data_IF_681423005208
#
_entry.id   IF_681423005208
#
_cell.length_a   1.000
_cell.length_b   1.000
_cell.length_c   1.000
_cell.angle_alpha   90.00
_cell.angle_beta   90.00
_cell.angle_gamma   90.00
#
_symmetry.space_group_name_H-M   'P 1'
#
loop_
_entity.id
_entity.type
_entity.pdbx_description
1 polymer ?
#
# COMPACT_ATOMS: atom_id res chain seq x y z
N UNK A 1 -34.86 -55.06 -21.73
CA UNK A 1 -33.66 -56.08 -22.44
C UNK A 1 -32.39 -56.31 -22.11
N UNK A 2 -31.92 -57.44 -21.37
CA UNK A 2 -30.73 -58.16 -21.08
C UNK A 2 -29.68 -57.31 -20.39
N UNK A 3 -29.47 -57.45 -18.93
CA UNK A 3 -28.90 -58.56 -18.61
C UNK A 3 -27.69 -59.25 -19.11
N UNK A 4 -26.34 -59.20 -18.86
CA UNK A 4 -25.64 -60.54 -18.39
C UNK A 4 -24.35 -59.77 -18.42
N UNK A 5 -23.95 -60.14 -17.19
CA UNK A 5 -22.97 -61.40 -16.60
C UNK A 5 -21.46 -60.77 -16.62
N UNK A 6 -20.29 -60.99 -15.82
CA UNK A 6 -20.19 -62.20 -14.61
C UNK A 6 -19.29 -61.58 -14.00
N UNK A 7 -19.41 -62.20 -12.60
CA UNK A 7 -18.30 -62.48 -11.75
C UNK A 7 -16.90 -62.78 -11.95
N UNK A 8 -15.50 -62.20 -11.73
CA UNK A 8 -14.73 -63.02 -11.26
C UNK A 8 -14.26 -62.25 -9.44
N UNK A 9 -14.76 -63.44 -8.42
CA UNK A 9 -14.15 -62.80 -7.42
C UNK A 9 -12.41 -63.68 -6.70
N UNK A 10 -11.99 -63.03 -6.64
CA UNK A 10 -10.83 -63.97 -5.62
C UNK A 10 -10.55 -63.25 -4.47
N UNK A 11 -10.90 -63.39 -3.41
CA UNK A 11 -9.99 -63.00 -2.36
C UNK A 11 -9.10 -63.80 -1.94
N UNK A 12 -7.85 -63.43 -0.87
CA UNK A 12 -6.48 -63.86 -0.53
C UNK A 12 -6.12 -62.27 0.39
N UNK A 13 -6.80 -62.59 1.57
CA UNK A 13 -5.91 -63.24 3.30
C UNK A 13 -4.64 -62.45 3.10
N UNK A 14 -4.71 -61.64 4.24
CA UNK A 14 -3.44 -60.71 4.93
C UNK A 14 -1.77 -61.79 4.70
N UNK A 15 -0.84 -60.64 4.48
CA UNK A 15 0.34 -61.12 5.11
C UNK A 15 0.92 -59.82 6.01
N UNK A 16 0.59 -59.59 7.16
CA UNK A 16 0.82 -58.70 8.09
C UNK A 16 2.94 -58.61 8.32
N UNK A 17 3.54 -57.39 7.64
CA UNK A 17 5.10 -57.27 7.64
C UNK A 17 5.02 -56.18 8.30
N UNK A 18 5.63 -56.21 9.45
CA UNK A 18 5.79 -55.50 10.89
C UNK A 18 7.32 -55.05 10.36
N UNK A 19 8.01 -53.80 9.40
CA UNK A 19 9.34 -53.55 9.11
C UNK A 19 9.30 -52.47 10.45
N UNK A 20 10.48 -52.88 11.14
CA UNK A 20 10.75 -52.06 12.38
C UNK A 20 12.00 -51.44 11.25
N UNK A 21 11.42 -50.42 10.67
CA UNK A 21 12.93 -49.19 9.75
C UNK A 21 13.34 -48.65 10.79
N UNK A 22 14.72 -48.23 11.47
CA UNK A 22 15.06 -47.92 12.08
C UNK A 22 15.19 -46.38 11.62
N UNK A 23 14.84 -45.38 12.09
CA UNK A 23 14.82 -44.06 11.98
C UNK A 23 15.94 -43.12 12.35
N UNK A 24 16.96 -43.38 11.43
CA UNK A 24 17.78 -42.29 10.82
C UNK A 24 17.66 -40.65 10.93
N UNK A 25 16.70 -40.26 12.35
CA UNK A 25 16.43 -38.67 12.16
C UNK A 25 18.06 -38.10 11.89
N UNK A 26 17.95 -37.66 11.16
CA UNK A 26 18.68 -36.54 10.62
C UNK A 26 18.03 -35.25 11.28
N UNK A 27 18.36 -35.48 12.70
CA UNK A 27 18.69 -34.17 13.65
C UNK A 27 19.17 -32.95 12.96
N UNK A 28 18.79 -32.28 11.75
CA UNK A 28 19.54 -30.57 11.84
C UNK A 28 19.64 -30.27 13.05
N UNK A 29 21.24 -30.70 13.20
CA UNK A 29 21.81 -29.62 14.03
C UNK A 29 21.55 -28.16 14.15
N UNK A 30 20.31 -27.67 14.75
CA UNK A 30 19.94 -26.30 15.28
C UNK A 30 21.77 -26.00 15.19
N UNK A 31 22.19 -25.32 14.76
CA UNK A 31 23.19 -24.75 15.54
C UNK A 31 22.87 -23.57 16.74
N UNK A 32 22.58 -24.36 18.02
CA UNK A 32 22.74 -23.38 19.11
C UNK A 32 23.62 -22.60 19.22
N UNK A 33 23.97 -21.63 18.32
CA UNK A 33 25.08 -20.60 18.59
C UNK A 33 23.61 -19.77 19.11
N UNK A 34 24.10 -19.77 20.55
CA UNK A 34 23.09 -18.58 21.79
C UNK A 34 24.66 -17.33 21.49
N UNK A 35 24.77 -17.07 20.13
CA UNK A 35 25.34 -16.02 19.32
C UNK A 35 23.95 -14.90 20.46
N UNK A 36 24.86 -14.32 21.28
CA UNK A 36 24.29 -12.76 21.92
C UNK A 36 23.68 -12.09 19.96
N UNK A 37 22.43 -11.86 19.80
CA UNK A 37 22.12 -11.13 19.08
C UNK A 37 22.52 -9.86 19.22
N UNK A 38 23.45 -9.27 18.47
CA UNK A 38 24.37 -8.17 18.97
C UNK A 38 23.86 -6.72 19.61
N UNK A 39 22.77 -6.70 20.40
CA UNK A 39 22.32 -5.96 21.08
C UNK A 39 23.06 -5.07 20.79
N UNK A 40 21.85 -4.64 19.62
CA UNK A 40 21.85 -2.94 18.76
C UNK A 40 21.72 -2.05 19.39
N UNK A 41 21.09 -2.30 20.48
CA UNK A 41 20.88 -0.84 21.72
C UNK A 41 19.41 -0.42 21.40
N UNK A 42 18.65 -1.54 20.13
CA UNK A 42 17.38 -1.09 20.36
C UNK A 42 16.31 -1.40 21.02
N UNK A 43 15.53 -0.50 21.73
CA UNK A 43 14.83 -1.22 22.24
C UNK A 43 13.76 -1.56 22.26
N UNK A 44 12.85 -2.33 22.53
CA UNK A 44 11.69 -3.45 22.09
C UNK A 44 10.45 -2.40 21.90
N UNK A 45 9.37 -2.49 20.42
CA UNK A 45 8.98 -2.19 20.03
C UNK A 45 9.31 -0.89 19.06
N UNK A 46 10.69 -0.55 19.09
CA UNK A 46 11.42 0.54 17.93
C UNK A 46 10.83 -0.15 16.38
N UNK A 47 10.48 1.46 16.31
CA UNK A 47 10.38 1.10 14.88
C UNK A 47 11.11 2.12 13.91
N UNK A 48 12.04 1.46 12.71
CA UNK A 48 12.95 1.91 12.04
C UNK A 48 12.58 1.87 10.75
N UNK A 49 12.85 2.84 10.16
CA UNK A 49 13.09 2.80 8.28
C UNK A 49 14.47 2.20 8.00
N UNK A 50 14.61 1.57 7.06
CA UNK A 50 15.51 1.10 6.81
C UNK A 50 15.83 0.92 5.08
N UNK A 51 17.39 1.03 4.58
CA UNK A 51 17.36 0.62 3.31
C UNK A 51 17.41 -0.19 2.52
N UNK A 52 17.03 -0.57 1.83
CA UNK A 52 17.79 -1.94 1.07
C UNK A 52 16.43 -2.90 1.02
N UNK A 53 15.37 -2.60 1.13
CA UNK A 53 14.46 -3.80 1.34
C UNK A 53 13.91 -5.09 2.00
N UNK A 54 15.20 -5.02 2.96
CA UNK A 54 14.91 -6.22 4.02
C UNK A 54 14.81 -5.53 5.51
N UNK A 55 15.03 -6.36 6.51
CA UNK A 55 14.52 -5.81 7.36
C UNK A 55 16.43 -6.39 8.37
N UNK A 56 17.04 -6.12 9.33
CA UNK A 56 18.19 -6.42 9.41
C UNK A 56 17.67 -7.58 10.53
N UNK A 57 18.98 -8.29 10.44
CA UNK A 57 19.01 -9.76 11.54
C UNK A 57 18.24 -9.29 13.22
N UNK A 58 17.27 -9.68 13.69
CA UNK A 58 16.56 -9.58 15.24
C UNK A 58 15.30 -8.22 14.96
N UNK A 59 15.31 -7.94 13.59
CA UNK A 59 14.25 -6.94 13.45
C UNK A 59 13.02 -7.84 12.06
N UNK A 60 11.47 -7.48 12.60
CA UNK A 60 10.87 -7.95 11.36
C UNK A 60 10.57 -6.99 11.26
N UNK A 61 9.35 -7.01 10.11
CA UNK A 61 8.82 -6.49 9.05
C UNK A 61 7.90 -5.65 10.11
N UNK A 62 7.42 -3.99 9.59
CA UNK A 62 6.45 -3.62 10.36
C UNK A 62 5.38 -3.35 9.79
N UNK A 63 4.18 -4.61 9.64
CA UNK A 63 2.91 -4.07 8.98
C UNK A 63 2.05 -3.34 8.97
N UNK A 64 1.83 -2.95 10.16
CA UNK A 64 1.42 -2.42 10.65
C UNK A 64 1.45 -0.88 9.94
N UNK A 65 2.55 -0.75 9.81
CA UNK A 65 2.75 0.83 9.17
C UNK A 65 2.80 0.61 7.32
N UNK A 66 2.88 -0.53 6.71
CA UNK A 66 3.26 -0.40 5.60
C UNK A 66 2.16 0.07 4.64
N UNK A 67 2.70 1.59 3.67
CA UNK A 67 1.68 2.16 2.84
C UNK A 67 1.28 3.20 3.43
N UNK A 68 1.62 3.60 4.85
CA UNK A 68 1.03 4.58 5.82
C UNK A 68 2.22 5.47 5.86
N UNK A 69 1.68 6.94 6.16
CA UNK A 69 2.53 8.06 6.63
C UNK A 69 2.13 7.99 8.35
N UNK A 70 3.30 7.72 9.10
CA UNK A 70 3.86 7.50 10.59
C UNK A 70 3.58 9.18 11.08
N UNK A 71 2.90 9.50 11.58
CA UNK A 71 2.23 10.48 12.85
C UNK A 71 2.64 10.35 13.85
N UNK A 72 3.57 11.12 14.79
CA UNK A 72 4.04 10.80 16.19
C UNK A 72 2.94 11.61 17.06
N UNK A 73 2.37 11.34 17.97
CA UNK A 73 1.37 11.61 18.99
C UNK A 73 1.70 11.75 20.59
N UNK A 74 1.02 12.69 21.46
CA UNK A 74 1.88 12.93 22.85
C UNK A 74 0.60 12.32 23.59
N UNK A 75 -0.87 12.18 22.80
CA UNK A 75 -1.86 11.67 23.23
C UNK A 75 -1.95 9.62 23.63
N UNK A 76 -2.15 9.36 24.26
CA UNK A 76 -2.03 7.69 24.41
C UNK A 76 -2.80 7.62 23.82
N UNK A 77 -4.03 7.82 23.63
CA UNK A 77 -5.20 7.03 22.88
C UNK A 77 -5.10 7.21 21.49
N UNK A 78 -4.77 7.91 20.78
CA UNK A 78 -4.35 8.17 19.53
C UNK A 78 -3.12 7.22 18.86
N UNK A 79 -2.57 6.71 19.73
CA UNK A 79 -1.26 5.53 19.38
C UNK A 79 -1.56 4.18 18.71
N UNK A 80 -1.77 3.75 17.42
CA UNK A 80 -2.04 3.01 16.49
C UNK A 80 -3.34 3.13 15.70
N UNK A 81 -3.90 4.50 15.67
CA UNK A 81 -5.45 4.80 15.39
C UNK A 81 -4.86 4.90 14.01
N UNK A 82 -5.46 4.42 12.64
CA UNK A 82 -5.45 4.27 11.83
C UNK A 82 -6.35 5.05 10.92
N UNK A 83 -6.05 6.07 10.13
CA UNK A 83 -6.64 7.21 9.53
C UNK A 83 -6.66 6.69 7.87
N UNK A 84 -7.79 6.51 7.11
CA UNK A 84 -7.81 6.45 5.47
C UNK A 84 -7.09 4.83 4.90
N UNK A 85 -6.70 4.81 3.70
CA UNK A 85 -6.97 3.76 3.15
C UNK A 85 -4.91 3.88 3.03
N UNK A 86 -4.32 2.81 3.01
CA UNK A 86 -2.95 2.46 2.80
C UNK A 86 -2.35 2.64 1.52
N UNK A 87 -1.62 3.16 0.95
CA UNK A 87 -0.87 2.89 -0.43
C UNK A 87 -0.42 2.13 -0.89
N UNK A 88 -0.91 1.34 -2.16
CA UNK A 88 0.37 -0.05 -2.39
C UNK A 88 1.29 0.61 -3.07
N UNK A 89 2.26 -0.69 -2.53
CA UNK A 89 3.72 -0.40 -3.44
C UNK A 89 3.48 0.01 -5.22
N UNK A 90 4.38 1.40 -5.06
CA UNK A 90 4.52 2.24 -6.50
C UNK A 90 3.32 2.97 -6.50
N UNK A 91 1.84 3.08 -5.61
CA UNK A 91 1.36 3.83 -6.00
C UNK A 91 1.06 5.38 -6.18
N UNK A 92 0.75 5.68 -6.77
CA UNK A 92 0.67 7.31 -7.11
C UNK A 92 -0.80 7.59 -7.30
N UNK A 93 -1.27 8.53 -6.58
CA UNK A 93 -3.02 8.59 -6.18
C UNK A 93 -3.61 10.14 -7.07
N UNK A 94 -3.85 9.74 -7.93
CA UNK A 94 -4.56 10.77 -8.97
C UNK A 94 -5.82 11.66 -8.14
N UNK A 95 -5.06 12.93 -8.10
CA UNK A 95 -5.84 14.67 -7.17
C UNK A 95 -6.46 15.37 -8.47
N UNK A 96 -6.89 16.19 -7.56
CA UNK A 96 -7.86 17.03 -8.49
C UNK A 96 -7.72 18.15 -7.70
N UNK A 97 -7.76 19.67 -8.57
CA UNK A 97 -7.20 20.94 -7.82
C UNK A 97 -8.33 21.79 -8.13
N UNK A 98 -9.11 22.53 -7.07
CA UNK A 98 -10.38 23.70 -7.04
C UNK A 98 -10.05 24.83 -7.49
N UNK A 99 -10.15 25.22 -8.85
CA UNK A 99 -9.20 26.44 -9.39
C UNK A 99 -10.40 27.75 -9.08
N UNK A 100 -10.66 29.02 -8.47
CA UNK A 100 -11.15 30.21 -9.15
C UNK A 100 -10.48 31.41 -9.90
N UNK A 101 -10.63 31.90 -10.77
CA UNK A 101 -10.14 33.13 -10.77
C UNK A 101 -11.24 34.21 -11.68
N UNK A 102 -10.69 35.32 -12.32
CA UNK A 102 -11.72 36.61 -12.58
C UNK A 102 -10.44 36.85 -13.87
N UNK A 103 -11.85 37.18 -14.94
CA UNK A 103 -11.25 38.20 -16.02
C UNK A 103 -12.10 39.50 -15.81
N UNK A 104 -11.15 40.34 -15.91
CA UNK A 104 -11.46 41.76 -16.02
C UNK A 104 -11.37 42.76 -17.65
N UNK A 105 -12.50 42.73 -17.76
CA UNK A 105 -13.15 43.65 -19.17
C UNK A 105 -12.80 44.39 -18.96
N UNK A 106 -11.80 45.57 -19.48
CA UNK A 106 -11.91 47.26 -19.41
C UNK A 106 -13.41 47.84 -20.24
N UNK A 107 -13.50 48.73 -19.98
CA UNK A 107 -14.87 49.13 -21.23
C UNK A 107 -13.96 49.48 -22.50
N UNK A 108 -14.57 49.95 -23.34
CA UNK A 108 -14.47 50.08 -24.87
C UNK A 108 -15.21 50.89 -25.23
N UNK A 109 -14.97 52.11 -26.05
CA UNK A 109 -16.01 52.32 -26.61
C UNK A 109 -16.11 52.66 -28.45
N UNK A 110 -16.74 52.77 -29.07
CA UNK A 110 -16.38 52.97 -30.32
C UNK A 110 -16.82 54.42 -30.62
N UNK A 111 -15.82 55.29 -30.75
CA UNK A 111 -16.08 56.87 -30.95
C UNK A 111 -16.56 56.86 -32.81
N UNK A 112 -17.76 56.65 -33.31
CA UNK A 112 -18.41 57.37 -34.32
C UNK A 112 -19.47 57.06 -34.79
N UNK A 113 -20.69 56.61 -34.03
CA UNK A 113 -21.70 55.92 -34.01
C UNK A 113 -22.34 56.54 -32.43
N UNK A 114 -22.93 57.47 -32.63
CA UNK A 114 -24.26 57.81 -31.47
C UNK A 114 -25.42 56.69 -31.03
N UNK A 115 -24.76 55.59 -30.51
CA UNK A 115 -25.93 54.31 -30.43
C UNK A 115 -25.39 53.24 -29.43
N UNK A 116 -25.95 53.24 -28.28
CA UNK A 116 -25.15 51.76 -27.68
C UNK A 116 -24.62 50.45 -28.72
N UNK A 117 -23.63 50.18 -28.10
CA UNK A 117 -22.58 49.12 -28.54
C UNK A 117 -23.50 47.63 -28.68
N UNK A 118 -24.70 47.57 -29.07
CA UNK A 118 -25.42 45.75 -29.38
C UNK A 118 -24.69 44.94 -29.95
N UNK A 119 -24.36 44.68 -29.16
CA UNK A 119 -23.52 43.28 -29.53
C UNK A 119 -21.63 43.03 -29.34
N UNK A 120 -21.06 43.91 -28.23
CA UNK A 120 -19.94 43.74 -27.85
C UNK A 120 -19.58 43.05 -26.28
N UNK A 121 -18.56 42.49 -26.27
CA UNK A 121 -18.71 42.31 -24.38
C UNK A 121 -18.73 43.26 -23.30
N UNK A 122 -19.71 43.25 -22.37
CA UNK A 122 -20.34 43.76 -21.41
C UNK A 122 -18.80 44.08 -20.89
N UNK A 123 -18.43 44.80 -20.00
CA UNK A 123 -17.24 45.62 -19.45
C UNK A 123 -17.23 45.08 -18.00
N UNK A 124 -16.85 44.33 -17.11
CA UNK A 124 -17.01 44.00 -15.92
C UNK A 124 -16.08 43.20 -15.68
N UNK A 125 -16.11 42.45 -14.45
CA UNK A 125 -15.27 41.34 -13.72
C UNK A 125 -16.39 40.14 -13.91
N UNK A 126 -15.75 39.25 -14.90
CA UNK A 126 -16.31 37.17 -15.13
C UNK A 126 -15.57 36.60 -14.04
N UNK A 127 -15.97 35.95 -13.13
CA UNK A 127 -15.73 35.18 -12.39
C UNK A 127 -15.87 33.48 -13.02
N UNK A 128 -14.24 32.55 -13.21
CA UNK A 128 -14.31 31.70 -13.48
C UNK A 128 -13.65 30.42 -12.52
N UNK A 129 -14.49 29.82 -12.06
CA UNK A 129 -14.75 28.77 -11.15
C UNK A 129 -14.53 27.14 -12.01
N UNK A 130 -13.74 26.09 -11.70
CA UNK A 130 -13.52 25.06 -12.09
C UNK A 130 -12.72 23.77 -10.97
N UNK A 131 -12.41 22.53 -11.62
CA UNK A 131 -11.61 21.45 -10.96
C UNK A 131 -11.07 21.26 -12.01
N UNK A 132 -9.36 21.14 -12.33
CA UNK A 132 -8.83 19.94 -12.53
C UNK A 132 -9.52 19.10 -12.94
N UNK A 133 -8.78 18.14 -14.60
CA UNK A 133 -8.90 16.91 -14.58
C UNK A 133 -8.28 15.63 -13.50
N UNK A 134 -8.34 14.91 -12.68
CA UNK A 134 -8.05 14.24 -12.14
C UNK A 134 -6.43 13.13 -13.05
N UNK A 135 -5.37 13.66 -12.41
CA UNK A 135 -4.25 13.11 -12.43
C UNK A 135 -3.64 12.63 -11.43
N UNK A 136 -2.18 11.57 -11.91
CA UNK A 136 -1.21 11.85 -11.20
C UNK A 136 -0.02 12.92 -11.03
N UNK A 137 0.78 13.47 -10.38
CA UNK A 137 1.46 13.95 -9.96
C UNK A 137 2.69 14.37 -10.55
N UNK A 138 3.59 13.01 -11.07
CA UNK A 138 4.90 12.43 -11.69
C UNK A 138 5.35 12.82 -10.16
N UNK A 139 5.21 13.02 -9.23
CA UNK A 139 6.46 13.08 -7.67
C UNK A 139 7.23 12.23 -7.74
N UNK A 140 8.43 12.12 -7.96
CA UNK A 140 9.46 11.37 -7.52
C UNK A 140 9.33 10.88 -5.99
N UNK A 141 9.13 9.68 -5.49
CA UNK A 141 8.61 9.08 -4.23
C UNK A 141 10.07 7.90 -3.64
N UNK A 142 9.89 8.36 -3.05
CA UNK A 142 11.53 6.75 -2.04
C UNK A 142 9.87 5.79 -0.59
N UNK A 143 9.89 4.73 -1.20
CA UNK A 143 9.39 3.64 -0.49
C UNK A 143 11.04 3.27 0.63
N UNK A 144 10.42 3.11 1.22
CA UNK A 144 11.64 2.45 2.52
C UNK A 144 10.88 1.22 3.33
N UNK A 145 11.35 0.33 3.52
CA UNK A 145 10.99 -0.60 4.50
C UNK A 145 10.84 -0.30 6.16
N UNK A 146 9.83 -0.58 6.29
CA UNK A 146 9.64 -0.14 7.95
C UNK A 146 9.96 -1.62 8.61
N UNK A 147 10.45 -1.32 9.68
CA UNK A 147 11.48 -2.61 10.67
C UNK A 147 10.82 -2.46 11.86
N UNK A 148 10.37 -3.62 13.10
CA UNK A 148 10.23 -3.37 14.09
C UNK A 148 10.95 -3.97 14.90
N UNK A 149 11.28 -3.26 15.95
CA UNK A 149 12.26 -4.60 17.43
C UNK A 149 11.51 -5.37 17.86
N UNK A 150 11.45 -6.46 17.79
CA UNK A 150 10.03 -7.59 19.10
C UNK A 150 10.65 -7.10 20.44
#
# INVERSE_FOLDING_TARGET
MRQTKWLERRRAVAVAAVVVGMGFGMLHARDASSEPQAEDGAPSGMVAFVGGGDCPPGWLHASDIEGRAIVGTVIKEDVGVDVGTPFTAGEERVHEHAFTGAVNLPAKYITAVNGVAAGVALAGTFSVTGVTDKNADGLPFFQMEGCIKP
#
